data_IF_355987912967
#
_entry.id   IF_355987912967
#
_cell.length_a   1.000
_cell.length_b   1.000
_cell.length_c   1.000
_cell.angle_alpha   90.00
_cell.angle_beta   90.00
_cell.angle_gamma   90.00
#
_symmetry.space_group_name_H-M   'P 1'
#
loop_
_entity.id
_entity.type
_entity.pdbx_description
1 polymer ?
#
# COMPACT_ATOMS: atom_id res chain seq x y z
N UNK A 1 -18.15 -68.93 -57.86
CA UNK A 1 -18.02 -67.41 -58.08
C UNK A 1 -18.46 -66.40 -56.77
N UNK A 2 -18.32 -66.92 -55.69
CA UNK A 2 -18.96 -66.45 -53.96
C UNK A 2 -17.80 -65.19 -53.73
N UNK A 3 -18.66 -63.93 -54.21
CA UNK A 3 -18.35 -62.43 -54.06
C UNK A 3 -18.50 -62.55 -52.46
N UNK A 4 -17.02 -62.08 -51.82
CA UNK A 4 -17.20 -62.00 -49.78
C UNK A 4 -17.09 -60.02 -50.26
N UNK A 5 -18.20 -59.97 -49.63
CA UNK A 5 -18.34 -58.25 -49.52
C UNK A 5 -17.63 -57.89 -47.72
N UNK A 6 -16.91 -57.25 -47.87
CA UNK A 6 -16.14 -56.82 -46.29
C UNK A 6 -16.52 -55.32 -46.36
N UNK A 7 -17.27 -55.64 -44.96
CA UNK A 7 -17.87 -54.32 -44.53
C UNK A 7 -17.35 -53.36 -43.06
N UNK A 8 -16.70 -52.50 -43.87
CA UNK A 8 -15.80 -51.80 -42.78
C UNK A 8 -16.77 -50.95 -41.95
N UNK A 9 -16.61 -51.18 -40.48
CA UNK A 9 -17.37 -50.35 -39.70
C UNK A 9 -16.00 -49.30 -39.14
N UNK A 10 -16.43 -47.90 -39.62
CA UNK A 10 -15.73 -46.93 -39.17
C UNK A 10 -16.49 -46.69 -37.38
N UNK A 11 -15.44 -47.16 -36.53
CA UNK A 11 -15.96 -46.39 -35.20
C UNK A 11 -15.30 -44.83 -35.07
N UNK A 12 -16.20 -44.06 -34.72
CA UNK A 12 -16.26 -42.63 -34.65
C UNK A 12 -15.86 -42.72 -33.14
N UNK A 13 -14.85 -42.42 -32.49
CA UNK A 13 -14.00 -41.84 -31.66
C UNK A 13 -14.53 -40.53 -31.28
N UNK A 14 -15.49 -39.93 -30.44
CA UNK A 14 -15.29 -38.64 -30.00
C UNK A 14 -14.69 -38.63 -28.86
N UNK A 15 -14.11 -37.76 -28.94
CA UNK A 15 -13.05 -37.43 -27.99
C UNK A 15 -14.34 -36.06 -27.08
N UNK A 16 -14.42 -36.15 -26.03
CA UNK A 16 -15.06 -35.53 -24.93
C UNK A 16 -14.07 -34.51 -24.49
N UNK A 17 -13.48 -33.12 -24.92
CA UNK A 17 -12.69 -32.39 -24.30
C UNK A 17 -13.52 -31.77 -22.94
N UNK A 18 -13.75 -32.54 -22.13
CA UNK A 18 -13.83 -32.06 -20.54
C UNK A 18 -13.07 -30.77 -20.49
N UNK A 19 -13.57 -29.61 -20.89
CA UNK A 19 -13.37 -28.66 -20.68
C UNK A 19 -13.40 -28.12 -19.14
N UNK A 20 -12.04 -27.88 -18.28
CA UNK A 20 -11.62 -27.96 -17.31
C UNK A 20 -12.36 -26.09 -16.60
N UNK A 21 -13.21 -25.64 -17.02
CA UNK A 21 -14.00 -25.01 -16.57
C UNK A 21 -13.58 -24.43 -15.20
N UNK A 22 -12.96 -23.77 -14.64
CA UNK A 22 -12.32 -23.44 -13.15
C UNK A 22 -13.34 -22.88 -12.72
N UNK A 23 -14.13 -23.36 -11.11
CA UNK A 23 -15.38 -22.55 -10.97
C UNK A 23 -15.29 -21.39 -10.94
N UNK A 24 -15.70 -20.34 -11.64
CA UNK A 24 -15.98 -18.77 -11.32
C UNK A 24 -16.16 -19.03 -10.25
N UNK A 25 -15.27 -18.50 -9.00
CA UNK A 25 -15.58 -18.08 -7.58
C UNK A 25 -16.51 -16.55 -7.80
N UNK A 26 -17.71 -17.32 -7.02
CA UNK A 26 -18.84 -16.29 -6.58
C UNK A 26 -18.18 -15.46 -5.61
N UNK A 27 -19.18 -14.14 -6.33
CA UNK A 27 -19.06 -12.62 -5.66
C UNK A 27 -19.21 -12.77 -4.38
N UNK A 28 -18.58 -12.32 -3.32
CA UNK A 28 -18.63 -12.07 -1.73
C UNK A 28 -19.63 -10.61 -1.62
N UNK A 29 -20.41 -10.85 -1.11
CA UNK A 29 -20.87 -9.79 0.13
C UNK A 29 -19.71 -9.27 0.82
N UNK A 30 -19.97 -7.71 1.05
CA UNK A 30 -18.81 -7.17 1.91
C UNK A 30 -18.46 -7.45 3.63
N UNK A 31 -19.52 -8.37 4.19
CA UNK A 31 -19.41 -8.89 5.12
C UNK A 31 -18.80 -10.14 5.44
N UNK A 32 -18.95 -10.64 3.84
CA UNK A 32 -18.36 -12.11 3.65
C UNK A 32 -17.24 -12.11 3.34
N UNK A 33 -16.56 -10.91 2.38
CA UNK A 33 -15.43 -10.88 2.11
C UNK A 33 -14.54 -10.29 3.18
N UNK A 34 -14.82 -9.44 3.98
CA UNK A 34 -14.51 -9.23 5.23
C UNK A 34 -14.11 -10.13 6.75
N UNK A 35 -14.92 -11.19 6.79
CA UNK A 35 -14.72 -12.43 7.77
C UNK A 35 -13.52 -13.32 6.79
N UNK A 36 -13.46 -13.10 5.46
CA UNK A 36 -12.61 -13.77 4.91
C UNK A 36 -11.35 -13.91 4.38
N UNK A 37 -11.38 -12.24 4.65
CA UNK A 37 -9.76 -11.83 4.58
C UNK A 37 -9.06 -11.51 5.74
N UNK A 38 -10.01 -10.61 6.58
CA UNK A 38 -9.32 -9.54 7.61
C UNK A 38 -8.50 -11.02 8.65
N UNK A 39 -8.45 -12.04 8.35
CA UNK A 39 -7.46 -13.19 9.24
C UNK A 39 -6.06 -13.05 8.53
N UNK A 40 -5.96 -12.58 7.34
CA UNK A 40 -4.73 -12.81 6.24
C UNK A 40 -4.27 -11.24 6.94
N UNK A 41 -5.28 -10.25 7.05
CA UNK A 41 -4.66 -8.97 7.20
C UNK A 41 -3.61 -8.84 8.29
N UNK A 42 -2.34 -7.95 8.05
CA UNK A 42 -1.16 -7.46 8.78
C UNK A 42 -1.26 -5.89 9.33
N UNK A 43 -1.70 -5.40 10.89
CA UNK A 43 -1.27 -4.36 10.92
C UNK A 43 0.38 -4.82 11.50
N UNK A 44 1.27 -3.62 10.63
CA UNK A 44 2.48 -3.83 11.12
C UNK A 44 2.99 -2.59 11.91
N UNK A 45 3.38 -2.67 13.61
CA UNK A 45 4.00 -1.61 14.16
C UNK A 45 5.66 -1.41 14.24
N UNK A 46 5.98 -0.54 13.60
CA UNK A 46 6.74 -0.03 12.61
C UNK A 46 8.20 0.71 13.85
N UNK A 47 9.23 0.58 14.15
CA UNK A 47 9.70 1.85 14.22
C UNK A 47 11.29 1.91 13.82
N UNK A 48 11.63 2.85 13.16
CA UNK A 48 12.44 3.73 12.51
C UNK A 48 13.45 3.63 13.09
N UNK A 49 14.89 3.80 12.31
CA UNK A 49 16.05 4.26 12.85
C UNK A 49 16.14 5.71 13.81
N UNK A 50 14.72 6.56 13.26
CA UNK A 50 15.05 7.85 13.87
C UNK A 50 14.28 7.60 15.24
N UNK A 51 13.82 6.23 15.65
CA UNK A 51 12.64 6.28 16.81
C UNK A 51 11.60 6.38 16.33
N UNK A 52 11.21 6.81 15.57
CA UNK A 52 9.85 7.27 14.96
C UNK A 52 8.65 5.86 14.75
N UNK A 53 8.09 5.51 15.76
CA UNK A 53 6.60 4.69 15.61
C UNK A 53 5.74 4.94 15.08
N UNK A 54 5.49 4.23 13.66
CA UNK A 54 3.73 4.45 12.95
C UNK A 54 3.63 3.03 12.95
N UNK A 55 2.34 2.60 11.94
CA UNK A 55 1.33 1.81 11.61
C UNK A 55 1.32 1.67 10.21
N UNK A 56 1.51 0.55 10.06
CA UNK A 56 1.00 0.36 8.30
C UNK A 56 0.91 -1.23 7.89
N UNK A 57 0.53 -1.60 7.08
CA UNK A 57 -0.10 -2.73 6.59
C UNK A 57 0.55 -3.54 5.48
N UNK A 58 0.69 -5.08 5.82
CA UNK A 58 1.03 -5.86 5.14
C UNK A 58 -0.54 -7.04 5.20
N UNK A 59 -0.08 -8.03 4.26
CA UNK A 59 -1.24 -9.32 4.08
C UNK A 59 -0.49 -10.09 3.72
N UNK A 60 -0.91 -11.96 4.23
CA UNK A 60 -0.60 -12.72 3.99
C UNK A 60 -0.66 -12.95 2.26
N UNK A 61 -0.04 -13.27 1.09
CA UNK A 61 -0.21 -13.67 0.02
C UNK A 61 -0.32 -15.22 0.09
N UNK A 62 -0.39 -15.56 -1.00
CA UNK A 62 -0.90 -17.24 -1.37
C UNK A 62 1.10 -17.58 -1.61
N UNK A 63 1.47 -18.58 -0.94
CA UNK A 63 3.41 -18.69 -0.43
C UNK A 63 3.40 -19.33 0.98
N UNK A 64 4.28 -19.97 1.50
CA UNK A 64 4.57 -20.28 3.01
C UNK A 64 4.80 -19.25 3.04
N UNK A 65 5.13 -18.30 4.57
CA UNK A 65 5.84 -17.62 5.17
C UNK A 65 5.84 -16.01 4.15
N UNK A 66 4.79 -16.09 3.60
CA UNK A 66 5.16 -14.45 2.24
C UNK A 66 3.81 -13.30 2.87
N UNK A 67 4.38 -12.66 3.56
CA UNK A 67 3.37 -11.19 3.78
C UNK A 67 4.03 -10.20 2.62
N UNK A 68 3.45 -9.96 2.31
CA UNK A 68 3.73 -8.56 0.68
C UNK A 68 3.44 -7.25 1.65
N UNK A 69 3.96 -5.78 1.64
CA UNK A 69 3.85 -4.79 1.48
C UNK A 69 4.14 -3.74 0.69
N UNK A 70 4.40 -2.69 1.19
CA UNK A 70 5.15 -1.31 0.53
C UNK A 70 6.68 -1.34 1.23
N UNK A 71 7.60 -0.92 0.09
CA UNK A 71 8.72 -0.62 0.44
C UNK A 71 9.09 0.86 1.23
N UNK A 72 8.23 1.81 1.05
CA UNK A 72 8.68 2.99 2.06
C UNK A 72 8.02 2.43 3.24
N UNK A 73 7.21 1.33 3.38
CA UNK A 73 7.03 1.13 5.07
C UNK A 73 7.65 0.29 5.60
N UNK A 74 8.87 0.13 5.21
CA UNK A 74 9.93 -1.19 5.27
C UNK A 74 11.37 -0.52 5.26
N UNK A 75 11.82 0.53 4.38
CA UNK A 75 12.88 0.78 4.06
C UNK A 75 13.88 1.24 5.26
N UNK A 76 13.15 1.86 5.84
CA UNK A 76 14.04 2.15 7.18
C UNK A 76 13.17 1.96 8.28
N UNK A 77 12.84 0.61 8.33
CA UNK A 77 12.12 0.66 9.63
C UNK A 77 13.99 -0.46 10.23
N UNK A 78 13.91 -0.51 11.77
CA UNK A 78 14.42 -0.88 12.51
C UNK A 78 13.98 -2.12 13.30
N UNK A 79 12.52 -2.21 13.55
CA UNK A 79 12.19 -2.86 14.55
C UNK A 79 10.70 -3.20 14.04
N UNK A 80 10.11 -3.90 13.43
CA UNK A 80 8.96 -4.66 13.23
C UNK A 80 8.07 -5.82 13.62
N UNK A 81 7.13 -5.04 13.98
CA UNK A 81 5.87 -6.38 14.71
C UNK A 81 4.25 -6.58 13.76
N UNK A 82 4.47 -8.00 13.55
CA UNK A 82 3.38 -7.92 12.78
C UNK A 82 2.02 -8.54 13.97
N UNK A 83 0.83 -7.64 14.03
CA UNK A 83 -0.11 -7.97 14.33
C UNK A 83 -1.36 -8.28 13.37
N UNK A 84 -1.84 -9.24 14.14
CA UNK A 84 -3.21 -9.47 13.79
C UNK A 84 -4.93 -9.07 14.07
N UNK A 85 -5.97 -9.31 13.62
CA UNK A 85 -7.20 -9.04 14.46
C UNK A 85 -7.74 -9.51 14.95
N UNK A 86 -7.27 -10.94 15.64
CA UNK A 86 -7.41 -11.84 16.81
C UNK A 86 -6.08 -11.31 18.30
N UNK A 87 -5.79 -9.99 17.59
CA UNK A 87 -4.49 -9.16 18.79
C UNK A 87 -3.20 -10.62 18.66
N UNK A 88 -3.18 -11.47 17.85
CA UNK A 88 -1.87 -12.20 17.87
C UNK A 88 -0.55 -11.53 17.24
N UNK A 89 0.63 -11.09 18.19
CA UNK A 89 1.76 -11.01 18.07
C UNK A 89 2.51 -11.53 17.21
N UNK A 90 3.63 -11.46 16.00
CA UNK A 90 4.59 -11.54 15.32
C UNK A 90 5.71 -11.12 14.77
N UNK A 91 7.21 -11.55 15.49
CA UNK A 91 8.07 -10.90 15.02
C UNK A 91 8.49 -11.08 13.19
N UNK A 92 8.70 -10.07 12.56
CA UNK A 92 8.93 -10.23 10.74
C UNK A 92 10.60 -11.12 10.74
N UNK A 93 10.34 -11.85 10.23
CA UNK A 93 11.55 -12.61 10.46
C UNK A 93 12.94 -12.19 9.37
N UNK A 94 12.70 -11.45 8.70
CA UNK A 94 13.42 -11.10 7.21
C UNK A 94 12.81 -10.57 6.20
N UNK A 95 13.86 -10.01 5.23
CA UNK A 95 13.25 -9.31 3.53
C UNK A 95 13.39 -10.59 2.93
N UNK A 96 12.49 -11.06 2.11
CA UNK A 96 12.70 -11.63 0.96
C UNK A 96 13.31 -11.07 -0.50
N UNK A 97 12.54 -9.94 -0.70
CA UNK A 97 12.84 -9.49 -2.24
C UNK A 97 12.17 -8.34 -1.76
N UNK A 98 12.80 -7.32 -2.52
CA UNK A 98 12.48 -5.77 -2.62
C UNK A 98 12.19 -5.03 -4.28
N UNK A 99 11.68 -4.40 -4.58
CA UNK A 99 11.88 -3.59 -5.57
C UNK A 99 10.91 -1.78 -5.48
N UNK A 100 12.35 -1.53 -5.18
CA UNK A 100 12.34 0.14 -4.82
C UNK A 100 11.69 0.83 -5.42
N UNK A 101 11.57 0.70 -7.11
CA UNK A 101 10.80 1.43 -8.43
C UNK A 101 9.84 1.24 -8.09
N UNK A 102 9.15 -0.09 -7.56
CA UNK A 102 8.00 -0.74 -7.35
C UNK A 102 7.08 -0.13 -5.96
N UNK A 103 7.86 0.56 -5.44
CA UNK A 103 7.62 0.44 -4.10
C UNK A 103 6.99 -1.11 -3.75
N UNK A 104 7.67 -1.87 -3.71
CA UNK A 104 6.86 -2.91 -3.12
C UNK A 104 8.42 -4.15 -2.27
N UNK A 105 7.44 -4.80 -1.32
CA UNK A 105 8.71 -5.37 -0.85
C UNK A 105 7.73 -6.87 0.20
N UNK A 106 8.66 -8.11 -0.19
CA UNK A 106 8.27 -9.05 0.23
C UNK A 106 8.70 -9.50 1.80
N UNK A 107 8.57 -10.09 2.65
CA UNK A 107 8.56 -10.19 3.70
C UNK A 107 8.11 -11.56 4.42
N UNK A 108 9.41 -11.97 5.11
CA UNK A 108 9.24 -13.71 6.03
C UNK A 108 9.02 -13.46 7.02
N UNK A 109 7.12 -13.71 7.26
CA UNK A 109 6.56 -14.11 8.38
C UNK A 109 5.95 -15.32 8.83
N UNK A 110 6.61 -15.62 9.68
CA UNK A 110 5.49 -16.99 10.07
C UNK A 110 4.25 -16.93 11.06
N UNK A 111 3.11 -17.04 10.36
CA UNK A 111 2.00 -16.70 11.06
C UNK A 111 1.12 -17.85 11.45
N UNK A 112 1.63 -19.03 11.34
CA UNK A 112 1.38 -20.08 11.30
C UNK A 112 -0.10 -20.36 9.78
N UNK A 113 -1.00 -21.34 10.76
CA UNK A 113 -1.76 -21.56 9.65
C UNK A 113 -3.28 -20.50 9.42
N UNK A 114 -2.34 -19.26 9.48
CA UNK A 114 -3.68 -18.24 8.55
C UNK A 114 -4.01 -18.29 7.06
N UNK A 115 -5.61 -18.26 6.83
CA UNK A 115 -6.04 -17.59 5.16
C UNK A 115 -4.75 -17.14 4.69
N UNK A 116 -4.49 -17.18 3.41
CA UNK A 116 -3.88 -16.79 2.37
C UNK A 116 -4.89 -16.32 1.38
N UNK A 117 -3.97 -14.73 0.95
CA UNK A 117 -5.22 -13.97 -0.03
C UNK A 117 -4.02 -14.42 -1.44
N UNK A 118 -5.18 -14.78 -1.91
CA UNK A 118 -4.62 -14.95 -3.64
C UNK A 118 -4.46 -13.59 -4.29
N UNK A 119 -3.38 -13.68 -5.16
CA UNK A 119 -3.16 -12.72 -6.49
C UNK A 119 -3.52 -13.14 -7.12
N UNK A 120 -4.49 -11.64 -7.52
CA UNK A 120 -5.08 -11.87 -8.94
C UNK A 120 -4.02 -11.57 -10.44
N UNK A 121 -4.27 -13.02 -11.11
CA UNK A 121 -4.12 -12.63 -11.97
C UNK A 121 -4.18 -11.39 -13.09
N UNK A 122 -5.56 -11.26 -13.16
CA UNK A 122 -5.99 -10.41 -14.32
C UNK A 122 -6.23 -9.08 -13.50
N UNK A 123 -5.70 -7.67 -14.33
CA UNK A 123 -5.93 -6.75 -14.32
C UNK A 123 -7.45 -6.06 -14.08
N UNK A 124 -8.26 -5.13 -12.97
CA UNK A 124 -9.40 -5.05 -13.29
C UNK A 124 -9.52 -3.99 -14.35
N UNK A 125 -10.79 -3.81 -14.62
CA UNK A 125 -11.70 -2.48 -15.37
C UNK A 125 -11.54 -1.53 -14.80
N UNK A 126 -11.67 -0.29 -15.20
CA UNK A 126 -12.21 0.83 -15.00
C UNK A 126 -13.21 1.01 -14.54
N UNK A 127 -13.80 1.37 -13.21
CA UNK A 127 -15.29 1.12 -12.79
C UNK A 127 -15.40 -0.16 -11.93
N UNK A 128 -15.02 -0.95 -11.88
CA UNK A 128 -14.32 -2.06 -10.90
C UNK A 128 -14.29 -1.95 -9.40
N UNK A 129 -15.67 -2.31 -8.78
CA UNK A 129 -15.73 -2.49 -7.37
C UNK A 129 -13.95 -2.63 -6.84
N UNK A 130 -14.04 -1.89 -5.52
CA UNK A 130 -12.85 -2.65 -4.94
C UNK A 130 -12.42 -2.25 -3.16
N UNK A 131 -11.99 -2.85 -2.54
CA UNK A 131 -12.14 -3.19 -1.27
C UNK A 131 -10.70 -3.22 -0.72
N UNK A 132 -10.74 -1.99 0.33
CA UNK A 132 -9.11 -1.77 1.35
C UNK A 132 -9.65 -2.35 2.85
N UNK A 133 -8.72 -3.46 3.09
CA UNK A 133 -8.83 -3.35 4.76
C UNK A 133 -7.15 -3.18 5.24
N UNK A 134 -7.22 -2.07 6.05
CA UNK A 134 -5.82 -1.61 6.43
C UNK A 134 -6.22 -0.66 7.94
N UNK A 135 -5.13 -0.08 7.87
CA UNK A 135 -5.17 0.35 9.59
C UNK A 135 -5.04 2.23 9.65
N UNK A 136 -6.15 2.82 9.08
CA UNK A 136 -6.08 4.29 8.62
C UNK A 136 -5.55 4.90 9.99
N UNK A 137 -4.75 6.00 10.32
CA UNK A 137 -4.84 6.35 11.68
C UNK A 137 -4.68 5.61 12.47
N UNK A 138 -4.17 4.78 12.48
CA UNK A 138 -4.32 3.43 13.94
C UNK A 138 -5.34 2.84 13.85
N UNK A 139 -6.61 3.13 13.28
CA UNK A 139 -7.82 2.17 13.45
C UNK A 139 -7.76 1.16 12.77
N UNK A 140 -6.74 -0.04 12.95
CA UNK A 140 -6.42 -1.16 12.49
C UNK A 140 -8.06 -2.21 12.21
N UNK A 141 -7.84 -2.38 11.07
CA UNK A 141 -9.14 -3.47 10.71
C UNK A 141 -9.79 -2.88 10.30
N UNK A 142 -9.84 -1.80 9.87
CA UNK A 142 -11.11 -1.17 8.64
C UNK A 142 -10.75 -1.40 7.80
N UNK A 143 -12.48 -1.26 6.93
CA UNK A 143 -12.62 -1.52 6.23
C UNK A 143 -13.28 -0.35 4.77
N UNK A 144 -12.59 -0.12 3.91
CA UNK A 144 -13.10 1.33 3.19
C UNK A 144 -13.70 0.25 1.60
N UNK A 145 -14.47 0.80 0.67
CA UNK A 145 -14.87 0.65 -0.33
C UNK A 145 -15.17 1.79 -1.44
N UNK A 146 -14.73 0.95 -2.91
CA UNK A 146 -14.70 2.49 -3.55
C UNK A 146 -14.44 1.25 -4.97
N UNK A 147 -13.64 2.12 -6.07
CA UNK A 147 -13.21 1.96 -7.62
C UNK A 147 -12.09 2.04 -8.19
N UNK A 148 -11.95 1.48 -9.27
CA UNK A 148 -10.73 1.65 -9.81
C UNK A 148 -10.62 2.80 -11.02
N UNK A 149 -10.68 3.77 -10.62
CA UNK A 149 -11.00 5.18 -11.36
C UNK A 149 -9.77 5.14 -12.33
N UNK A 150 -8.89 4.80 -12.38
CA UNK A 150 -7.88 4.99 -13.84
C UNK A 150 -7.04 3.85 -13.91
N UNK A 151 -6.51 4.00 -14.79
CA UNK A 151 -4.94 3.04 -14.90
C UNK A 151 -3.49 3.84 -15.59
N UNK A 152 -3.06 4.54 -14.74
CA UNK A 152 -1.89 5.18 -14.86
C UNK A 152 -0.83 4.78 -15.51
N UNK A 153 0.20 5.15 -15.94
CA UNK A 153 1.72 5.09 -15.76
C UNK A 153 2.42 6.20 -15.46
N UNK A 154 3.16 6.21 -14.62
CA UNK A 154 4.05 7.08 -13.90
C UNK A 154 5.14 7.06 -14.08
N UNK A 155 6.42 8.22 -14.94
CA UNK A 155 7.46 7.67 -14.55
C UNK A 155 8.00 5.92 -14.76
N UNK A 156 7.30 5.38 -15.64
CA UNK A 156 7.49 4.09 -16.37
C UNK A 156 6.93 3.32 -15.18
N UNK A 157 6.04 3.67 -14.24
CA UNK A 157 5.53 2.39 -13.14
C UNK A 157 3.58 2.32 -13.36
N UNK A 158 3.35 1.60 -13.75
CA UNK A 158 1.86 1.30 -13.88
C UNK A 158 1.18 1.13 -12.41
N UNK A 159 0.56 1.64 -12.30
CA UNK A 159 -0.87 2.31 -10.89
C UNK A 159 -2.15 1.93 -11.64
N UNK A 160 -2.44 1.18 -10.57
CA UNK A 160 -4.57 2.02 -10.42
C UNK A 160 -4.39 2.80 -9.43
N UNK A 161 -5.38 3.82 -10.15
CA UNK A 161 -5.19 4.90 -9.56
C UNK A 161 -7.13 4.40 -8.53
N UNK A 162 -7.29 4.81 -7.80
CA UNK A 162 -8.27 4.12 -6.52
C UNK A 162 -9.04 5.53 -6.19
N UNK A 163 -10.78 5.87 -6.39
CA UNK A 163 -10.98 6.42 -5.86
C UNK A 163 -11.95 5.68 -4.53
N UNK A 164 -11.21 5.89 -3.38
CA UNK A 164 -11.62 5.09 -2.33
C UNK A 164 -11.22 6.06 -0.90
N UNK A 165 -11.28 6.07 0.44
CA UNK A 165 -10.90 6.64 1.50
C UNK A 165 -9.71 5.65 1.73
N UNK A 166 -8.41 6.37 1.57
CA UNK A 166 -7.29 6.29 2.06
C UNK A 166 -6.52 7.56 2.61
N UNK A 167 -5.88 6.69 4.06
CA UNK A 167 -5.34 7.54 4.83
C UNK A 167 -3.38 7.14 5.09
N UNK A 168 -3.07 7.88 5.99
CA UNK A 168 -1.95 7.40 6.86
C UNK A 168 -2.24 6.04 7.34
N UNK A 169 -1.56 4.90 7.23
CA UNK A 169 -1.86 3.52 7.76
C UNK A 169 -1.79 2.57 6.88
N UNK A 170 -2.56 2.60 5.42
CA UNK A 170 -3.29 1.85 5.04
C UNK A 170 -2.10 1.84 3.61
N UNK A 171 -0.96 2.02 3.65
CA UNK A 171 0.33 1.39 2.77
C UNK A 171 0.36 0.16 3.01
N UNK A 172 1.21 -0.49 2.08
CA UNK A 172 0.80 -1.89 2.07
C UNK A 172 -0.31 -2.80 2.34
N UNK A 173 -1.17 -2.36 2.43
CA UNK A 173 -2.50 -2.91 2.19
C UNK A 173 -2.86 -3.45 1.21
N UNK A 174 -3.81 -5.09 1.06
CA UNK A 174 -4.30 -5.11 -0.06
C UNK A 174 -5.33 -4.37 -0.74
N UNK A 175 -5.52 -4.15 -2.16
CA UNK A 175 -6.36 -3.66 -2.85
C UNK A 175 -6.81 -4.85 -3.35
N UNK A 176 -8.27 -4.98 -2.96
CA UNK A 176 -9.11 -6.35 -3.20
C UNK A 176 -10.05 -6.39 -4.15
N UNK A 177 -10.82 -7.27 -4.99
CA UNK A 177 -11.98 -7.51 -5.66
C UNK A 177 -12.91 -8.20 -4.89
N UNK A 178 -13.98 -8.32 -5.55
CA UNK A 178 -15.31 -8.72 -5.08
C UNK A 178 -15.29 -10.40 -4.62
N UNK A 179 -14.42 -10.73 -4.60
CA UNK A 179 -13.87 -12.13 -4.97
C UNK A 179 -12.88 -12.15 -3.83
N UNK A 180 -12.46 -11.65 -3.15
CA UNK A 180 -11.38 -11.27 -1.63
C UNK A 180 -10.08 -11.76 -2.61
N UNK A 181 -9.48 -11.54 -4.06
CA UNK A 181 -8.74 -11.83 -4.54
C UNK A 181 -7.75 -10.42 -4.40
N UNK A 182 -6.50 -10.10 -4.08
CA UNK A 182 -5.41 -8.88 -3.95
C UNK A 182 -5.16 -8.76 -5.64
N UNK A 183 -6.07 -7.89 -6.12
CA UNK A 183 -5.39 -7.35 -7.31
C UNK A 183 -4.57 -5.97 -7.48
N UNK A 184 -4.25 -5.11 -5.99
CA UNK A 184 -2.78 -4.52 -5.95
C UNK A 184 -2.33 -4.20 -4.56
N UNK A 185 -1.53 -3.57 -3.87
CA UNK A 185 -0.80 -3.56 -2.89
C UNK A 185 -0.94 -1.60 -2.95
N UNK A 186 -1.42 -1.12 -1.92
CA UNK A 186 -1.74 -0.40 -1.47
C UNK A 186 -0.49 0.59 -1.59
N UNK A 187 0.71 1.87 -2.31
CA UNK A 187 1.65 2.57 -2.54
C UNK A 187 1.55 3.98 -1.61
N UNK A 188 0.47 4.79 -2.24
CA UNK A 188 0.11 6.28 -2.21
C UNK A 188 -0.78 6.73 -2.58
N UNK A 189 -1.15 7.98 -1.53
CA UNK A 189 -2.43 8.66 -2.33
C UNK A 189 -1.93 10.32 -2.30
N UNK A 190 -2.42 11.15 -3.32
CA UNK A 190 -2.55 12.38 -3.56
C UNK A 190 -2.76 12.98 -2.03
N UNK A 191 -1.70 13.74 -1.83
CA UNK A 191 -1.85 14.49 -0.50
C UNK A 191 -3.26 15.71 -0.73
N UNK A 192 -2.68 16.41 -1.85
CA UNK A 192 -3.56 17.88 -2.15
C UNK A 192 -5.13 17.29 -3.02
N UNK A 193 -5.67 15.99 -2.47
CA UNK A 193 -7.07 15.31 -3.70
C UNK A 193 -7.21 14.72 -2.10
N UNK A 194 -8.79 14.72 -2.38
CA UNK A 194 -9.58 13.40 -1.11
C UNK A 194 -9.69 12.40 -2.20
N UNK A 195 -9.82 11.40 -2.05
CA UNK A 195 -10.26 9.87 -2.09
C UNK A 195 -9.51 9.63 -3.41
N UNK A 196 -7.89 9.87 -3.51
CA UNK A 196 -7.36 10.01 -4.73
C UNK A 196 -6.02 8.75 -4.49
N UNK A 197 -5.83 7.50 -4.30
CA UNK A 197 -4.77 6.67 -4.11
C UNK A 197 -5.04 6.21 -4.84
N UNK A 198 -3.24 5.28 -5.17
CA UNK A 198 -2.64 4.44 -5.90
C UNK A 198 -2.10 3.28 -5.65
N UNK A 199 -2.10 2.00 -6.16
CA UNK A 199 -2.02 0.99 -5.75
C UNK A 199 -1.02 0.45 -7.30
N UNK A 200 0.27 -0.48 -6.87
CA UNK A 200 0.58 -1.06 -7.17
C UNK A 200 0.16 -2.87 -7.64
N UNK A 201 0.06 -2.80 -9.04
CA UNK A 201 -0.82 -3.59 -9.50
C UNK A 201 0.17 -5.17 -9.01
N UNK A 202 -0.95 -6.24 -8.30
CA UNK A 202 -0.19 -7.88 -8.03
C UNK A 202 0.25 -8.79 -8.86
N UNK A 203 0.07 -8.02 -10.20
CA UNK A 203 1.25 -9.24 -11.11
C UNK A 203 2.82 -8.50 -11.16
N UNK A 204 3.34 -7.54 -10.76
CA UNK A 204 4.47 -7.14 -10.44
C UNK A 204 4.73 -7.60 -8.81
N UNK A 205 3.71 -8.58 -8.04
CA UNK A 205 3.97 -8.99 -7.18
C UNK A 205 4.34 -10.50 -7.37
N UNK A 206 3.65 -10.63 -8.02
CA UNK A 206 3.88 -12.18 -8.61
C UNK A 206 5.40 -12.32 -9.38
N UNK A 207 6.09 -11.13 -9.89
CA UNK A 207 7.21 -11.49 -10.42
C UNK A 207 8.44 -11.04 -9.60
N UNK A 208 8.19 -10.87 -8.02
CA UNK A 208 9.33 -10.91 -7.16
C UNK A 208 10.02 -12.51 -6.77
N UNK A 209 10.75 -12.49 -6.51
CA UNK A 209 11.11 -14.04 -5.70
C UNK A 209 11.30 -13.92 -3.95
N UNK A 210 10.06 -14.93 -4.37
CA UNK A 210 10.08 -15.24 -3.26
C UNK A 210 10.62 -17.00 -2.37
N UNK A 211 11.37 -17.28 -3.18
CA UNK A 211 12.30 -17.81 -2.74
C UNK A 211 13.79 -17.99 -2.76
N UNK A 212 13.68 -16.35 -2.30
CA UNK A 212 15.18 -16.43 -1.82
C UNK A 212 15.23 -16.57 -0.62
N UNK A 213 16.61 -16.82 0.44
CA UNK A 213 16.96 -16.57 1.49
C UNK A 213 16.35 -15.46 2.19
N UNK A 214 15.57 -15.80 3.23
CA UNK A 214 15.14 -13.79 4.01
C UNK A 214 16.54 -13.65 4.75
N UNK A 215 17.17 -12.39 4.36
CA UNK A 215 17.84 -11.36 5.07
C UNK A 215 16.93 -11.15 6.50
N UNK A 216 17.81 -11.38 7.63
CA UNK A 216 17.49 -11.00 8.50
C UNK A 216 16.93 -9.04 8.40
N UNK A 217 16.21 -9.23 9.30
CA UNK A 217 15.64 -8.06 9.15
C UNK A 217 16.65 -6.41 9.53
N UNK A 218 17.40 -6.37 10.67
CA UNK A 218 18.52 -5.87 11.00
C UNK A 218 19.78 -5.70 10.09
N UNK A 219 20.09 -6.69 9.00
CA UNK A 219 20.57 -7.04 7.97
C UNK A 219 20.59 -6.45 6.57
N UNK A 220 19.38 -6.57 6.10
CA UNK A 220 18.69 -5.92 5.36
C UNK A 220 18.23 -4.52 4.79
N UNK A 221 18.56 -3.81 5.90
CA UNK A 221 18.04 -2.22 5.60
C UNK A 221 18.95 -1.66 6.66
N UNK A 222 20.06 -1.26 5.88
CA UNK A 222 20.71 -0.42 7.09
C UNK A 222 20.29 1.07 6.39
N UNK A 223 20.68 2.42 7.83
CA UNK A 223 20.35 3.20 7.72
C UNK A 223 20.34 4.01 6.06
N UNK A 224 19.14 4.33 5.30
CA UNK A 224 19.56 5.09 4.60
C UNK A 224 20.05 6.60 4.56
N UNK A 225 21.23 6.81 3.60
CA UNK A 225 22.00 8.43 3.93
C UNK A 225 20.63 8.86 3.13
N UNK A 226 20.06 8.44 2.14
CA UNK A 226 18.89 9.06 1.21
C UNK A 226 17.85 10.05 2.20
N UNK A 227 17.82 11.44 2.18
CA UNK A 227 16.89 11.90 2.28
C UNK A 227 15.77 12.79 1.29
N UNK A 228 15.80 11.53 0.17
CA UNK A 228 14.68 11.89 -0.80
C UNK A 228 13.79 10.47 -1.28
N UNK A 229 13.16 9.97 -0.14
CA UNK A 229 12.19 9.09 -0.68
C UNK A 229 10.53 10.24 -1.06
N UNK A 230 10.97 10.23 -2.08
CA UNK A 230 9.18 11.23 -2.56
C UNK A 230 7.98 10.51 -2.27
N UNK A 231 8.10 9.80 -1.25
CA UNK A 231 6.75 8.47 -0.91
C UNK A 231 6.81 8.86 0.20
N UNK A 232 8.62 9.35 0.88
CA UNK A 232 8.18 9.26 2.60
C UNK A 232 6.84 10.07 3.09
N UNK A 233 5.68 9.55 3.89
CA UNK A 233 4.54 10.53 4.10
C UNK A 233 5.24 11.66 4.49
N UNK A 234 4.52 12.47 3.82
CA UNK A 234 5.44 14.46 4.96
C UNK A 234 4.92 13.94 6.11
N UNK A 235 5.68 14.35 6.80
CA UNK A 235 5.26 13.83 8.66
C UNK A 235 4.37 14.58 8.60
N UNK A 236 3.27 13.71 9.18
CA UNK A 236 2.07 14.68 10.25
C UNK A 236 2.72 15.12 11.00
N UNK A 237 3.12 16.44 10.41
CA UNK A 237 3.66 17.63 11.72
C UNK A 237 2.19 17.72 12.30
N UNK A 238 2.04 16.84 13.62
CA UNK A 238 1.08 18.00 14.29
C UNK A 238 2.32 18.74 15.08
N UNK A 239 2.41 19.85 14.08
CA UNK A 239 3.65 21.23 14.51
C UNK A 239 2.18 21.86 14.81
N UNK A 240 2.03 22.73 15.95
CA UNK A 240 1.21 23.77 16.18
C UNK A 240 2.28 24.44 15.83
N UNK A 241 2.34 25.20 14.89
CA UNK A 241 2.91 25.92 13.81
C UNK A 241 2.29 27.37 14.42
N UNK A 242 3.23 27.89 15.71
CA UNK A 242 3.19 29.53 16.17
C UNK A 242 3.95 30.42 15.25
N UNK A 243 3.59 31.00 14.24
CA UNK A 243 4.57 31.69 13.89
C UNK A 243 4.96 32.92 14.59
N UNK A 244 5.94 33.45 14.83
CA UNK A 244 6.63 34.42 15.47
C UNK A 244 6.21 35.62 14.25
N UNK A 245 5.05 36.94 15.15
CA UNK A 245 4.56 37.16 14.08
C UNK A 245 5.53 39.27 14.90
N UNK A 246 5.42 39.63 14.08
CA UNK A 246 5.70 40.89 14.39
C UNK A 246 5.01 41.73 15.40
N UNK A 247 5.33 42.31 16.37
CA UNK A 247 4.51 42.45 17.13
C UNK A 247 3.22 43.43 16.52
N UNK A 248 1.60 43.07 16.88
CA UNK A 248 0.19 43.82 16.80
C UNK A 248 -0.12 42.36 15.70
N UNK A 249 0.69 41.30 15.14
CA UNK A 249 0.09 40.53 14.14
C UNK A 249 -1.26 38.95 15.05
N UNK A 250 -2.00 38.75 14.39
CA UNK A 250 -2.96 37.96 14.57
C UNK A 250 -1.98 36.57 14.42
N UNK A 251 -2.07 35.30 14.89
CA UNK A 251 -1.39 33.97 14.18
C UNK A 251 -2.58 33.59 13.20
N UNK A 252 -2.20 32.85 12.04
CA UNK A 252 -3.26 32.27 11.00
C UNK A 252 -3.83 30.99 11.85
N UNK A 253 -5.35 30.76 11.50
CA UNK A 253 -5.64 29.38 12.20
C UNK A 253 -5.75 28.43 11.04
N UNK A 254 -5.07 26.98 11.13
CA UNK A 254 -5.43 26.45 10.39
C UNK A 254 -4.25 26.49 8.96
N UNK A 255 -4.21 25.22 7.77
CA UNK A 255 -3.44 25.15 6.73
C UNK A 255 -3.93 26.81 5.96
N UNK A 256 -4.80 26.89 5.74
CA UNK A 256 -5.56 27.91 5.04
C UNK A 256 -5.26 29.51 5.31
N UNK A 257 -5.50 29.69 6.19
CA UNK A 257 -4.23 30.87 7.23
C UNK A 257 -2.89 30.82 6.87
N UNK A 258 -2.19 29.70 6.57
CA UNK A 258 -1.18 29.90 6.56
C UNK A 258 -0.82 29.92 4.96
N UNK A 259 -1.44 29.45 4.39
CA UNK A 259 -1.33 29.83 2.75
C UNK A 259 -1.83 31.43 2.42
N UNK A 260 -2.35 31.70 3.28
CA UNK A 260 -2.93 33.53 2.99
C UNK A 260 -2.03 34.51 3.55
N UNK A 261 -1.04 33.91 4.55
CA UNK A 261 0.19 34.29 5.31
C UNK A 261 1.01 34.32 4.50
N UNK A 262 1.70 33.19 4.05
CA UNK A 262 2.34 33.07 3.18
C UNK A 262 2.46 33.81 1.86
N UNK A 263 1.40 34.10 0.94
CA UNK A 263 1.08 35.11 0.27
C UNK A 263 1.20 36.49 0.06
N UNK A 264 0.95 36.73 1.66
CA UNK A 264 0.96 38.00 1.72
C UNK A 264 2.37 38.71 2.00
N UNK A 265 3.16 37.68 2.45
CA UNK A 265 5.09 37.88 2.72
C UNK A 265 5.33 37.44 1.61
N UNK A 266 5.13 37.49 0.18
CA UNK A 266 5.94 36.79 -0.79
C UNK A 266 7.23 38.15 -1.41
N UNK A 267 8.18 37.53 -1.34
CA UNK A 267 9.59 37.67 -1.11
C UNK A 267 10.38 38.44 0.17
N UNK A 268 9.73 37.72 1.21
CA UNK A 268 10.25 38.24 2.76
C UNK A 268 10.81 37.01 3.27
N UNK A 269 11.89 37.38 4.06
CA UNK A 269 12.14 36.02 5.36
C UNK A 269 11.16 35.92 6.13
N UNK A 270 10.73 34.48 6.35
CA UNK A 270 9.86 33.94 6.93
C UNK A 270 10.37 33.02 8.23
N UNK A 271 10.88 33.12 9.50
CA UNK A 271 10.81 32.08 10.24
C UNK A 271 9.52 31.12 10.99
N UNK A 272 9.74 29.83 10.61
CA UNK A 272 8.94 28.63 10.75
C UNK A 272 9.08 28.25 12.52
N UNK A 273 9.07 28.66 13.56
CA UNK A 273 9.27 27.99 15.00
C UNK A 273 8.81 26.22 14.86
N UNK A 274 8.76 25.14 14.67
CA UNK A 274 8.45 23.74 15.27
C UNK A 274 8.41 23.58 16.52
N UNK A 275 7.44 23.00 17.31
CA UNK A 275 7.55 23.28 18.66
C UNK A 275 7.25 21.39 19.08
N UNK A 276 8.42 20.48 19.36
CA UNK A 276 7.95 19.04 19.77
C UNK A 276 7.94 18.85 20.94
N UNK A 277 6.96 18.98 21.86
CA UNK A 277 7.20 18.63 23.38
C UNK A 277 8.15 20.20 23.76
N UNK A 278 9.11 19.61 24.71
CA UNK A 278 9.82 21.12 25.02
C UNK A 278 10.92 20.99 24.01
N UNK A 279 11.09 20.68 22.97
CA UNK A 279 12.61 21.08 21.76
C UNK A 279 11.26 22.03 20.84
N UNK A 280 11.80 23.33 20.36
CA UNK A 280 11.91 23.85 19.52
C UNK A 280 12.60 24.17 18.38
N UNK A 281 12.44 23.64 17.38
CA UNK A 281 13.47 23.78 15.86
C UNK A 281 13.17 24.99 14.85
N UNK A 282 13.97 26.36 14.77
CA UNK A 282 13.19 26.92 13.90
C UNK A 282 14.14 26.42 12.11
N UNK A 283 12.85 26.95 11.56
CA UNK A 283 13.11 27.19 10.24
C UNK A 283 13.09 28.59 9.55
N UNK A 284 14.30 29.17 8.53
CA UNK A 284 14.09 29.94 8.16
C UNK A 284 14.08 29.93 7.02
N UNK A 285 13.54 30.33 5.66
CA UNK A 285 13.18 30.27 4.05
C UNK A 285 12.43 31.70 3.83
N UNK A 286 12.68 31.85 3.16
CA UNK A 286 12.70 33.04 1.86
C UNK A 286 11.31 32.80 1.11
N UNK A 287 10.07 33.62 1.21
CA UNK A 287 8.78 33.02 0.69
C UNK A 287 9.02 33.34 -1.39
N UNK A 288 9.22 32.23 -2.00
CA UNK A 288 9.05 32.84 -3.37
C UNK A 288 8.12 33.89 -3.71
N UNK A 289 8.57 34.79 -5.06
CA UNK A 289 7.62 35.31 -5.21
C UNK A 289 6.73 34.47 -6.38
N UNK A 290 5.77 35.82 -6.71
CA UNK A 290 4.92 34.85 -8.12
C UNK A 290 5.46 35.32 -8.81
N UNK A 291 5.67 34.22 -10.30
CA UNK A 291 6.23 34.96 -11.43
C UNK A 291 5.00 35.76 -11.72
N UNK A 292 6.18 36.57 -12.50
CA UNK A 292 5.52 37.62 -13.25
C UNK A 292 4.83 36.95 -14.72
N UNK A 293 3.90 37.35 -14.75
CA UNK A 293 3.17 36.75 -15.97
C UNK A 293 3.11 37.47 -17.37
#
# INVERSE_FOLDING_TARGET
>A
MTCNSISATAACVCFAVAGLSSPLRAELKPEQLYAAVAPSIVALDVENFAGKHFVANAFLASGEHLAVTAWHVVHDARRMEARFSDNQRFTVAGLLDKNEKLDLALLQLDAGQRPRITLASTSPKIGSRVYLIGSPRGLDFSMSEGLISQIRTLDGVRYYQLACPISPGDSGGPVLNDRGEAIGVVSWRKADAENVGFAIPCPEVARMNSTLPAVAWSEAVPPSDNPANPFAAAPMVRAAVSPVLPEGSSAPVGYRGFQEFLSGHAGEGVTVIVQEGAQATRFNFEVPKPAAK
#
